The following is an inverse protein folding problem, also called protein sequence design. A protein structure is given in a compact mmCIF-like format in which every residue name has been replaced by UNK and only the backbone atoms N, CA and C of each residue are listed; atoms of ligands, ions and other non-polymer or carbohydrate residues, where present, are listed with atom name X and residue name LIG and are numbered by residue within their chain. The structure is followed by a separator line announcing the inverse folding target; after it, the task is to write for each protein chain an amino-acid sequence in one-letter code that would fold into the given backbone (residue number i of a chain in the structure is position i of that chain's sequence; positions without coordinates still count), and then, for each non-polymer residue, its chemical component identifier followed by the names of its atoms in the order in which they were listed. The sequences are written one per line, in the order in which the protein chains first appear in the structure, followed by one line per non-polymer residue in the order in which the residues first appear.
data_IF_058257138479
#
_entry.id   IF_058257138479
#
_cell.length_a   1.000
_cell.length_b   1.000
_cell.length_c   1.000
_cell.angle_alpha   90.00
_cell.angle_beta   90.00
_cell.angle_gamma   90.00
#
_symmetry.space_group_name_H-M   'P 1'
#
loop_
_entity.id
_entity.type
_entity.pdbx_description
1 polymer ?
#
# COMPACT_ATOMS: atom_id res chain seq x y z
N UNK A 1 -3.64 -25.13 -24.22
CA UNK A 1 -2.29 -24.37 -24.21
C UNK A 1 -2.72 -23.38 -23.47
N UNK A 2 -3.44 -23.25 -22.12
CA UNK A 2 -3.82 -22.38 -21.22
C UNK A 2 -3.00 -22.66 -20.18
N UNK A 3 -1.83 -21.60 -20.11
CA UNK A 3 -0.43 -22.57 -19.01
C UNK A 3 -0.60 -21.40 -17.80
N UNK A 4 -0.68 -22.37 -17.00
CA UNK A 4 -0.14 -22.65 -15.38
C UNK A 4 1.11 -22.16 -15.09
N UNK A 5 0.70 -20.57 -14.91
CA UNK A 5 1.93 -19.87 -14.36
C UNK A 5 1.52 -19.54 -13.64
N UNK A 6 1.35 -19.84 -12.06
CA UNK A 6 0.52 -19.32 -11.16
C UNK A 6 1.90 -18.18 -10.89
N UNK A 7 0.57 -16.88 -11.02
CA UNK A 7 1.55 -15.39 -11.17
C UNK A 7 2.31 -14.70 -9.55
N UNK A 8 1.69 -15.75 -8.55
CA UNK A 8 2.32 -15.92 -7.31
C UNK A 8 3.99 -16.72 -7.22
N UNK A 9 4.13 -17.84 -7.95
CA UNK A 9 5.43 -18.60 -7.76
C UNK A 9 6.36 -16.64 -7.65
N UNK A 10 6.76 -16.73 -6.60
CA UNK A 10 7.93 -16.00 -6.21
C UNK A 10 9.27 -16.51 -6.72
N UNK A 11 9.22 -16.42 -7.69
CA UNK A 11 10.63 -17.12 -8.70
C UNK A 11 11.82 -16.47 -7.68
N UNK A 12 12.73 -17.78 -7.41
CA UNK A 12 13.40 -17.36 -5.99
C UNK A 12 14.92 -16.65 -6.97
N UNK A 13 14.27 -15.76 -7.37
CA UNK A 13 15.86 -15.01 -7.07
C UNK A 13 16.09 -14.11 -5.52
N UNK A 14 17.34 -14.81 -5.85
CA UNK A 14 17.96 -14.54 -4.52
C UNK A 14 18.00 -12.65 -4.84
N UNK A 15 17.69 -11.79 -3.73
CA UNK A 15 18.00 -10.38 -4.17
C UNK A 15 19.69 -9.95 -3.76
N UNK A 16 20.40 -10.30 -5.07
CA UNK A 16 21.48 -9.74 -4.89
C UNK A 16 21.83 -7.93 -4.92
N UNK A 17 20.18 -7.95 -4.73
CA UNK A 17 20.31 -6.01 -4.20
C UNK A 17 20.65 -5.85 -2.60
N UNK A 18 21.66 -5.08 -2.71
CA UNK A 18 22.05 -4.96 -1.13
C UNK A 18 20.71 -4.10 -0.31
N UNK A 19 20.29 -4.75 0.68
CA UNK A 19 19.71 -4.08 1.94
C UNK A 19 19.08 -2.14 1.77
N UNK A 20 20.41 -1.79 1.40
CA UNK A 20 20.44 -0.15 1.09
C UNK A 20 19.74 0.16 0.18
N UNK A 21 19.87 -0.62 -1.13
CA UNK A 21 19.49 -0.50 -2.32
C UNK A 21 17.90 -0.80 -1.86
N UNK A 22 17.47 -1.76 -1.57
CA UNK A 22 15.96 -1.46 -1.54
C UNK A 22 15.61 -0.54 -0.48
N UNK A 23 15.91 -0.19 0.63
CA UNK A 23 15.69 1.07 1.08
C UNK A 23 15.49 2.22 0.63
N UNK A 24 16.57 2.70 0.10
CA UNK A 24 16.81 4.05 -1.44
C UNK A 24 15.71 4.13 -2.38
N UNK A 25 16.01 2.79 -3.02
CA UNK A 25 14.39 2.55 -4.10
C UNK A 25 12.84 3.11 -3.42
N UNK A 26 12.44 2.45 -1.99
CA UNK A 26 11.50 2.77 -1.75
C UNK A 26 11.43 3.85 -1.36
N UNK A 27 12.36 4.28 -0.24
CA UNK A 27 12.21 5.77 -0.21
C UNK A 27 11.91 7.04 -1.33
N UNK A 28 12.62 6.99 -2.19
CA UNK A 28 12.81 7.42 -3.89
C UNK A 28 11.15 7.38 -3.94
N UNK A 29 10.84 6.48 -4.16
CA UNK A 29 9.16 6.12 -4.82
C UNK A 29 8.05 6.54 -3.79
N UNK A 30 8.39 6.72 -2.53
CA UNK A 30 7.71 7.37 -1.79
C UNK A 30 7.39 9.10 -1.77
N UNK A 31 8.75 9.63 -1.95
CA UNK A 31 9.18 11.10 -2.21
C UNK A 31 9.13 11.67 -3.62
N UNK A 32 9.08 10.87 -4.26
CA UNK A 32 9.13 10.95 -5.85
C UNK A 32 7.44 11.34 -6.21
N UNK A 33 6.76 10.06 -5.40
CA UNK A 33 5.10 10.81 -5.39
C UNK A 33 4.07 11.30 -5.24
N UNK A 34 4.30 12.54 -5.52
CA UNK A 34 3.73 13.72 -4.60
C UNK A 34 1.88 13.66 -4.22
N UNK A 35 1.55 12.64 -4.06
CA UNK A 35 0.07 12.25 -3.60
C UNK A 35 0.23 12.57 -2.32
N UNK A 36 1.10 11.45 -1.60
CA UNK A 36 1.36 11.95 -0.37
C UNK A 36 1.46 13.31 0.26
N UNK A 37 2.28 13.75 -0.47
CA UNK A 37 2.76 15.35 0.10
C UNK A 37 1.73 16.35 -0.20
N UNK A 38 0.91 16.03 -1.04
CA UNK A 38 -0.31 17.30 -1.91
C UNK A 38 -1.17 16.65 -0.55
N UNK A 39 -1.76 15.27 -0.35
CA UNK A 39 -2.43 15.40 0.55
C UNK A 39 -2.37 15.93 2.06
N UNK A 40 -0.65 15.71 2.65
CA UNK A 40 -0.58 16.54 3.97
C UNK A 40 -0.87 17.96 3.71
N UNK A 41 -0.38 18.75 2.63
CA UNK A 41 -0.45 20.18 2.35
C UNK A 41 -1.81 20.60 2.51
N UNK A 42 -2.66 19.51 1.83
CA UNK A 42 -3.78 20.04 1.98
C UNK A 42 -5.11 19.62 3.26
N UNK A 43 -4.48 18.72 3.65
CA UNK A 43 -5.85 18.53 5.43
C UNK A 43 -4.88 18.98 6.51
N UNK A 44 -3.40 18.41 6.83
CA UNK A 44 -2.84 19.10 8.09
C UNK A 44 -3.29 20.70 8.52
N UNK A 45 -3.58 21.18 7.37
CA UNK A 45 -3.56 23.17 7.96
C UNK A 45 -5.05 23.01 8.60
N UNK A 46 -5.99 21.78 8.27
CA UNK A 46 -7.44 21.60 8.41
C UNK A 46 -7.28 21.63 10.28
N UNK A 47 -6.39 20.92 10.59
CA UNK A 47 -6.53 20.13 12.16
C UNK A 47 -5.65 20.98 12.77
N UNK A 48 -5.52 22.31 12.49
CA UNK A 48 -4.49 23.46 13.05
C UNK A 48 -5.13 24.46 13.66
N UNK A 49 -5.57 24.61 15.24
CA UNK A 49 -6.24 25.58 15.77
C UNK A 49 -5.72 27.07 14.98
N UNK A 50 -6.52 28.04 14.86
CA UNK A 50 -6.25 29.28 14.19
C UNK A 50 -5.50 30.40 15.87
N UNK A 51 -5.33 29.57 16.55
CA UNK A 51 -4.71 30.34 17.67
C UNK A 51 -3.09 29.98 18.34
N UNK A 52 -2.63 28.86 17.73
CA UNK A 52 -1.33 28.35 17.98
C UNK A 52 -0.01 29.64 17.69
N UNK A 53 0.93 29.75 18.59
CA UNK A 53 2.03 30.50 18.24
C UNK A 53 2.95 29.87 17.07
N UNK A 54 2.98 28.96 16.86
CA UNK A 54 3.53 28.46 15.71
C UNK A 54 2.89 27.21 15.19
N UNK A 55 2.19 27.68 13.79
CA UNK A 55 1.58 26.65 12.73
C UNK A 55 2.64 25.46 12.23
N UNK A 56 3.72 26.13 11.88
CA UNK A 56 4.71 24.59 11.37
C UNK A 56 4.95 24.00 12.91
N UNK A 57 5.14 24.07 14.11
CA UNK A 57 5.61 22.87 15.17
C UNK A 57 4.38 22.54 15.17
N UNK A 58 3.04 22.71 14.98
CA UNK A 58 1.95 21.58 14.68
C UNK A 58 1.86 20.54 13.73
N UNK A 59 1.92 21.42 12.90
CA UNK A 59 1.89 20.40 11.45
C UNK A 59 3.05 19.49 11.70
N UNK A 60 4.60 19.59 11.89
CA UNK A 60 5.55 18.95 12.28
C UNK A 60 4.63 17.68 13.41
N UNK A 61 4.21 17.74 14.56
CA UNK A 61 3.73 17.12 15.55
C UNK A 61 2.50 15.98 15.46
N UNK A 62 2.10 16.86 14.37
CA UNK A 62 0.87 16.16 13.82
C UNK A 62 1.47 14.75 12.07
N UNK A 63 2.22 15.78 11.67
CA UNK A 63 2.79 14.62 10.61
C UNK A 63 3.71 13.53 11.34
N UNK A 64 4.74 13.85 12.44
CA UNK A 64 4.96 12.85 13.07
C UNK A 64 3.89 11.24 13.96
N UNK A 65 3.20 12.01 14.18
CA UNK A 65 2.32 11.29 14.81
C UNK A 65 1.50 9.91 14.00
N UNK A 66 1.40 10.76 12.94
CA UNK A 66 0.98 9.79 11.75
C UNK A 66 1.78 9.16 10.89
N UNK A 67 3.06 9.51 11.36
CA UNK A 67 4.01 8.69 10.55
C UNK A 67 4.22 6.92 11.46
N UNK A 68 4.20 7.68 13.02
CA UNK A 68 4.35 6.45 14.19
C UNK A 68 3.28 5.28 14.04
N UNK A 69 1.82 5.94 13.64
CA UNK A 69 0.92 5.34 13.16
C UNK A 69 1.36 4.75 11.81
N UNK A 70 1.44 4.54 10.91
CA UNK A 70 1.67 4.47 9.64
C UNK A 70 2.45 3.09 9.58
N UNK A 71 3.95 3.48 10.66
CA UNK A 71 4.73 2.80 10.57
C UNK A 71 4.55 1.09 11.84
N UNK A 72 3.94 1.81 12.46
CA UNK A 72 3.40 0.79 13.35
C UNK A 72 1.83 -0.39 12.58
N UNK A 73 1.05 0.20 12.34
CA UNK A 73 0.21 -0.58 10.40
C UNK A 73 1.32 -1.39 10.02
N UNK A 74 2.24 -0.68 9.65
CA UNK A 74 3.11 -1.70 8.28
C UNK A 74 3.94 -2.23 9.11
N UNK A 75 4.29 -2.32 10.58
CA UNK A 75 5.23 -3.37 11.02
C UNK A 75 3.93 -4.61 11.53
N UNK A 76 2.66 -4.22 12.02
CA UNK A 76 1.85 -5.05 11.77
C UNK A 76 1.60 -5.95 10.25
N UNK A 77 1.82 -5.46 9.42
CA UNK A 77 1.63 -5.72 8.08
C UNK A 77 2.87 -6.68 7.72
N UNK A 78 4.05 -5.80 8.05
CA UNK A 78 5.01 -6.68 8.20
C UNK A 78 5.64 -7.98 8.87
N UNK A 79 4.81 -8.55 10.29
CA UNK A 79 4.70 -9.87 10.94
C UNK A 79 3.67 -10.56 10.66
N UNK A 80 2.42 -9.96 9.93
CA UNK A 80 1.20 -10.74 8.96
C UNK A 80 2.27 -11.08 8.15
N UNK A 81 2.81 -10.87 6.66
CA UNK A 81 3.42 -11.15 5.38
C UNK A 81 4.16 -12.11 6.15
N UNK A 82 4.74 -12.79 6.77
CA UNK A 82 5.88 -13.91 7.05
C UNK A 82 4.29 -14.70 6.88
N UNK A 83 3.47 -14.84 7.63
CA UNK A 83 2.52 -16.43 8.44
C UNK A 83 1.40 -16.13 6.79
N UNK A 84 1.16 -15.22 5.97
CA UNK A 84 0.47 -14.43 5.05
C UNK A 84 1.08 -15.49 3.54
N UNK A 85 2.69 -15.15 3.67
CA UNK A 85 3.31 -15.99 2.64
C UNK A 85 3.26 -17.26 2.75
N UNK A 86 3.40 -18.08 3.73
CA UNK A 86 3.68 -19.30 4.30
C UNK A 86 2.15 -19.99 4.07
N UNK A 87 0.97 -19.33 4.30
CA UNK A 87 -0.18 -20.12 4.36
C UNK A 87 -0.93 -19.63 2.59
N UNK A 88 -0.77 -18.74 1.84
CA UNK A 88 -1.31 -18.51 1.07
C UNK A 88 -0.34 -18.39 -0.10
N UNK A 89 0.52 -18.00 -0.17
CA UNK A 89 1.79 -17.81 -1.42
C UNK A 89 2.42 -19.74 -1.58
N UNK A 90 2.55 -20.13 -0.87
CA UNK A 90 2.71 -21.58 -0.79
C UNK A 90 1.34 -22.61 -1.24
N UNK A 91 0.08 -21.80 -1.13
CA UNK A 91 -0.82 -22.86 -1.42
C UNK A 91 -1.41 -22.37 -2.98
N UNK A 92 -1.39 -23.44 -3.79
CA UNK A 92 -1.65 -22.80 -5.21
C UNK A 92 -3.57 -23.03 -5.09
N UNK A 93 -4.29 -23.55 -4.23
CA UNK A 93 -5.56 -23.54 -4.81
C UNK A 93 -5.80 -21.89 -3.54
N UNK A 94 -5.38 -21.71 -2.60
CA UNK A 94 -5.76 -20.11 -2.21
C UNK A 94 -5.25 -19.03 -3.22
N UNK A 95 -4.09 -19.11 -3.46
CA UNK A 95 -3.57 -18.35 -4.45
C UNK A 95 -4.52 -18.41 -5.85
N UNK A 96 -5.00 -18.74 -6.25
CA UNK A 96 -6.12 -19.25 -7.14
C UNK A 96 -7.78 -18.90 -6.83
N UNK A 97 -7.92 -19.08 -5.49
CA UNK A 97 -9.27 -18.28 -4.89
C UNK A 97 -9.14 -16.75 -4.57
N UNK A 98 -8.00 -16.39 -3.85
CA UNK A 98 -7.87 -14.72 -4.01
C UNK A 98 -7.79 -14.22 -5.39
N UNK A 99 -7.47 -14.88 -6.37
CA UNK A 99 -7.44 -13.78 -7.78
C UNK A 99 -8.55 -14.28 -8.53
N UNK A 100 -9.41 -14.97 -8.26
CA UNK A 100 -10.66 -15.18 -8.76
C UNK A 100 -11.71 -14.26 -7.76
N UNK A 101 -11.61 -14.45 -6.66
CA UNK A 101 -12.33 -12.97 -5.69
C UNK A 101 -11.81 -11.25 -6.57
N UNK A 102 -10.69 -11.30 -6.68
CA UNK A 102 -9.77 -9.98 -7.41
C UNK A 102 -10.50 -9.88 -9.11
N UNK A 103 -10.45 -10.72 -9.38
CA UNK A 103 -11.22 -10.24 -10.86
C UNK A 103 -12.33 -10.23 -10.82
N UNK A 104 -13.20 -10.98 -9.75
CA UNK A 104 -14.63 -11.06 -9.47
C UNK A 104 -15.51 -9.94 -9.03
N UNK A 105 -14.37 -9.23 -8.40
CA UNK A 105 -14.51 -7.76 -7.54
C UNK A 105 -14.21 -6.81 -9.03
N UNK A 106 -13.38 -6.72 -9.47
CA UNK A 106 -13.28 -5.70 -10.49
C UNK A 106 -13.60 -5.68 -12.09
N UNK A 107 -14.65 -7.38 -12.12
CA UNK A 107 -15.29 -6.79 -13.12
C UNK A 107 -16.66 -6.67 -12.93
N UNK A 108 -17.17 -6.71 -11.22
CA UNK A 108 -18.16 -5.98 -10.99
C UNK A 108 -18.57 -4.51 -10.66
N UNK A 109 -16.92 -3.83 -10.56
CA UNK A 109 -16.94 -3.18 -10.13
C UNK A 109 -17.33 -2.18 -12.08
N UNK A 110 -16.48 -2.85 -12.61
CA UNK A 110 -16.43 -2.55 -14.26
C UNK A 110 -18.13 -2.28 -14.54
N UNK A 111 -18.59 -3.66 -14.43
CA UNK A 111 -19.95 -3.82 -14.86
C UNK A 111 -20.88 -2.37 -14.46
N UNK A 112 -20.40 -2.36 -12.80
CA UNK A 112 -21.05 -0.93 -12.23
C UNK A 112 -20.92 0.10 -12.63
N UNK A 113 -19.73 0.45 -12.87
CA UNK A 113 -19.46 1.66 -14.17
C UNK A 113 -19.74 1.43 -15.31
N UNK A 114 -20.10 0.74 -16.15
CA UNK A 114 -20.42 0.76 -17.60
C UNK A 114 -22.34 1.11 -17.19
N UNK A 115 -22.72 0.73 -16.37
CA UNK A 115 -24.35 1.06 -16.10
C UNK A 115 -24.53 2.77 -15.59
N UNK A 116 -23.17 2.42 -14.55
CA UNK A 116 -23.08 4.12 -13.89
C UNK A 116 -23.16 5.07 -14.73
N UNK A 117 -22.58 5.35 -15.81
CA UNK A 117 -22.73 6.36 -17.00
C UNK A 117 -23.69 6.58 -18.33
N UNK A 118 -24.58 5.70 -17.67
CA UNK A 118 -26.14 5.90 -18.36
C UNK A 118 -27.10 6.19 -17.22
N UNK A 119 -27.09 6.75 -16.04
CA UNK A 119 -28.53 7.78 -15.81
C UNK A 119 -27.89 8.84 -15.24
#
# INVERSE_FOLDING_TARGET
MWRSSSPLSVKGEQPNSRFTGIVIKGFLLNILNPKLSIFFLAFLPQFIPSSVDSALVSMLTLGAVFMLMTFAVFLVYGFLSGSFSELIVKSERASIALQKLFATSFAALGLKLAFSERV
#
